data_IF_559774787396
#
_entry.id   IF_559774787396
#
_cell.length_a   1.000
_cell.length_b   1.000
_cell.length_c   1.000
_cell.angle_alpha   90.00
_cell.angle_beta   90.00
_cell.angle_gamma   90.00
#
_symmetry.space_group_name_H-M   'P 1'
#
loop_
_entity.id
_entity.type
_entity.pdbx_description
1 polymer ?
#
# COMPACT_ATOMS: atom_id res chain seq x y z
N UNK A 1 29.86 -32.11 21.26
CA UNK A 1 28.71 -31.79 21.04
C UNK A 1 28.35 -30.40 20.86
N UNK A 2 29.36 -29.72 19.94
CA UNK A 2 29.04 -27.85 20.57
C UNK A 2 28.25 -27.73 19.24
N UNK A 3 26.48 -26.71 19.87
CA UNK A 3 25.68 -26.24 19.29
C UNK A 3 26.36 -25.20 17.96
N UNK A 4 26.05 -25.41 16.67
CA UNK A 4 26.52 -24.25 16.32
C UNK A 4 24.87 -23.28 15.98
N UNK A 5 25.00 -22.62 16.86
CA UNK A 5 23.87 -21.56 16.84
C UNK A 5 24.12 -20.85 15.53
N UNK A 6 22.89 -20.51 14.68
CA UNK A 6 22.85 -20.19 13.10
C UNK A 6 22.51 -18.73 13.60
N UNK A 7 23.32 -17.74 13.43
CA UNK A 7 22.74 -16.20 13.68
C UNK A 7 21.92 -16.16 12.87
N UNK A 8 20.99 -15.38 13.18
CA UNK A 8 19.93 -14.97 11.38
C UNK A 8 20.64 -14.39 10.78
N UNK A 9 20.57 -14.89 9.36
CA UNK A 9 21.55 -13.81 8.18
C UNK A 9 20.32 -12.56 8.07
N UNK A 10 20.27 -11.73 8.71
CA UNK A 10 20.10 -10.18 8.48
C UNK A 10 20.47 -9.91 6.69
N UNK A 11 19.29 -9.85 6.17
CA UNK A 11 19.60 -9.28 4.69
C UNK A 11 20.36 -8.09 4.59
N UNK A 12 21.39 -8.09 4.23
CA UNK A 12 22.30 -6.95 4.08
C UNK A 12 21.75 -6.28 2.52
N UNK A 13 21.70 -5.01 2.69
CA UNK A 13 20.94 -3.43 1.66
C UNK A 13 21.92 -4.82 0.48
N UNK A 14 23.13 -5.24 0.17
CA UNK A 14 23.64 -5.33 -1.43
C UNK A 14 23.15 -6.57 -1.80
N UNK A 15 21.79 -6.88 -0.73
CA UNK A 15 20.98 -8.44 -1.37
C UNK A 15 19.41 -8.05 -2.34
N UNK A 16 19.03 -6.23 -1.88
CA UNK A 16 18.07 -5.61 -2.84
C UNK A 16 18.66 -5.11 -4.01
N UNK A 17 17.55 -5.93 -4.80
CA UNK A 17 18.17 -4.71 -6.36
C UNK A 17 17.41 -3.81 -6.06
N UNK A 18 18.18 -2.17 -5.63
CA UNK A 18 17.14 -1.19 -5.60
C UNK A 18 16.36 -1.85 -7.42
N UNK A 19 14.67 -1.29 -7.01
CA UNK A 19 14.27 -1.06 -8.51
C UNK A 19 14.52 0.64 -8.86
N UNK A 20 15.45 1.02 -9.32
CA UNK A 20 15.44 2.45 -10.15
C UNK A 20 13.94 2.79 -10.51
N UNK A 21 13.46 4.03 -10.11
CA UNK A 21 12.40 4.19 -10.86
C UNK A 21 12.06 3.80 -12.39
N UNK A 22 13.09 3.65 -13.05
CA UNK A 22 13.86 3.29 -14.34
C UNK A 22 13.77 2.52 -15.05
N UNK A 23 13.09 0.85 -14.18
CA UNK A 23 13.10 -0.51 -14.75
C UNK A 23 11.62 -1.35 -14.61
N UNK A 24 10.57 -0.77 -14.68
CA UNK A 24 9.61 -0.87 -15.65
C UNK A 24 9.39 0.14 -16.98
N UNK A 25 10.12 -0.97 -17.45
CA UNK A 25 10.00 -0.52 -19.12
C UNK A 25 9.15 -0.69 -19.59
N UNK A 26 7.81 0.32 -19.93
CA UNK A 26 7.44 0.66 -21.06
C UNK A 26 6.35 0.26 -21.94
N UNK A 27 6.24 -1.20 -21.53
CA UNK A 27 5.44 -2.30 -22.47
C UNK A 27 4.48 -3.32 -21.40
N UNK A 28 3.95 -2.62 -20.44
CA UNK A 28 3.15 -3.36 -19.95
C UNK A 28 1.62 -2.44 -19.02
N UNK A 29 0.69 -1.64 -20.46
CA UNK A 29 -0.12 -1.68 -19.87
C UNK A 29 -0.89 -3.16 -19.67
N UNK A 30 -0.93 -3.15 -18.40
CA UNK A 30 -1.62 -4.83 -18.22
C UNK A 30 -2.84 -4.22 -18.20
N UNK A 31 -4.28 -4.26 -19.24
CA UNK A 31 -5.49 -4.08 -18.95
C UNK A 31 -6.02 -5.75 -17.97
N UNK A 32 -5.92 -5.52 -16.77
CA UNK A 32 -6.51 -6.56 -16.03
C UNK A 32 -8.00 -6.64 -16.03
N UNK A 33 -8.86 -7.82 -16.31
CA UNK A 33 -10.17 -7.88 -15.97
C UNK A 33 -9.77 -8.54 -14.32
N UNK A 34 -10.16 -7.87 -13.49
CA UNK A 34 -10.95 -9.01 -12.05
C UNK A 34 -11.95 -9.19 -12.09
N UNK A 35 -12.03 -10.64 -12.39
CA UNK A 35 -13.11 -11.34 -12.55
C UNK A 35 -14.08 -11.74 -10.93
N UNK A 36 -14.73 -10.88 -10.15
CA UNK A 36 -15.56 -11.23 -8.95
C UNK A 36 -16.39 -12.06 -9.67
N UNK A 37 -16.31 -12.92 -10.05
CA UNK A 37 -17.33 -14.04 -10.72
C UNK A 37 -18.30 -13.18 -11.50
N UNK A 38 -19.07 -12.59 -11.78
CA UNK A 38 -20.13 -12.03 -12.51
C UNK A 38 -19.70 -10.63 -12.97
N UNK A 39 -18.53 -9.97 -12.05
CA UNK A 39 -18.23 -8.53 -12.23
C UNK A 39 -17.29 -8.64 -12.72
N UNK A 40 -16.74 -7.82 -14.33
CA UNK A 40 -15.69 -7.81 -14.48
C UNK A 40 -15.12 -5.69 -14.34
N UNK A 41 -14.07 -5.91 -13.52
CA UNK A 41 -13.81 -4.38 -13.58
C UNK A 41 -12.52 -4.91 -14.35
N UNK A 42 -12.64 -3.23 -15.44
CA UNK A 42 -11.07 -3.45 -16.00
C UNK A 42 -10.69 -1.94 -15.05
N UNK A 43 -9.76 -2.22 -15.14
CA UNK A 43 -8.61 -1.64 -14.09
C UNK A 43 -7.49 -1.67 -15.08
N UNK A 44 -6.08 -0.11 -15.08
CA UNK A 44 -5.15 0.06 -15.94
C UNK A 44 -4.59 0.24 -14.83
N UNK A 45 -3.07 -0.67 -14.59
CA UNK A 45 -2.55 -0.72 -13.24
C UNK A 45 -1.16 -0.12 -14.24
N UNK A 46 -1.27 1.29 -13.69
CA UNK A 46 -0.06 2.32 -14.15
C UNK A 46 1.05 2.17 -12.72
N UNK A 47 2.37 2.49 -13.18
CA UNK A 47 3.35 2.73 -11.95
C UNK A 47 3.29 3.75 -10.79
N UNK A 48 1.73 4.55 -10.72
CA UNK A 48 1.38 4.84 -9.54
C UNK A 48 0.33 4.75 -8.97
N UNK A 49 1.14 3.60 -7.65
CA UNK A 49 -0.11 2.59 -7.13
C UNK A 49 -1.11 3.65 -6.40
N UNK A 50 -0.93 4.82 -5.72
CA UNK A 50 -1.52 5.34 -5.27
C UNK A 50 -3.03 5.96 -6.17
N UNK A 51 -2.66 6.61 -7.25
CA UNK A 51 -4.15 6.72 -8.06
C UNK A 51 -4.94 5.00 -8.54
N UNK A 52 -3.89 4.32 -8.90
CA UNK A 52 -4.69 3.00 -8.82
C UNK A 52 -5.02 2.65 -7.59
N UNK A 53 -4.93 2.93 -6.44
CA UNK A 53 -5.77 2.57 -5.29
C UNK A 53 -6.79 3.64 -5.32
N UNK A 54 -6.76 5.03 -5.56
CA UNK A 54 -7.55 5.70 -5.61
C UNK A 54 -9.06 5.42 -6.14
N UNK A 55 -8.33 4.82 -7.54
CA UNK A 55 -9.62 4.25 -8.23
C UNK A 55 -10.27 2.78 -7.95
N UNK A 56 -9.01 1.63 -7.99
CA UNK A 56 -9.58 0.88 -7.20
C UNK A 56 -11.03 1.18 -6.00
N UNK A 57 -10.72 1.97 -5.07
CA UNK A 57 -11.56 2.04 -4.16
C UNK A 57 -13.08 2.56 -4.45
N UNK A 58 -12.94 3.93 -5.91
CA UNK A 58 -14.08 4.27 -6.15
C UNK A 58 -15.38 2.72 -7.06
N UNK A 59 -14.55 2.39 -7.52
CA UNK A 59 -14.75 1.10 -8.13
C UNK A 59 -15.59 0.28 -7.59
N UNK A 60 -15.04 -0.31 -6.45
CA UNK A 60 -15.22 -1.10 -5.12
C UNK A 60 -16.43 -0.39 -5.02
N UNK A 61 -16.69 0.92 -4.99
CA UNK A 61 -18.05 1.21 -3.88
C UNK A 61 -19.13 1.10 -5.27
N UNK A 62 -18.68 1.63 -6.46
CA UNK A 62 -19.65 1.83 -7.46
C UNK A 62 -20.04 0.72 -7.90
N UNK A 63 -19.69 -0.18 -7.83
CA UNK A 63 -20.25 -1.85 -8.24
C UNK A 63 -20.57 -2.85 -7.40
N UNK A 64 -20.99 -2.33 -5.36
CA UNK A 64 -22.04 -3.09 -4.78
C UNK A 64 -20.81 -3.60 -4.51
N UNK A 65 -19.33 -3.84 -4.33
CA UNK A 65 -18.45 -4.90 -3.68
C UNK A 65 -18.27 -4.56 -2.13
N UNK A 66 -17.95 -2.82 -2.12
CA UNK A 66 -17.62 -2.29 -0.73
C UNK A 66 -19.14 -1.41 -0.51
N UNK A 67 -19.09 -0.48 0.80
CA UNK A 67 -20.07 0.13 1.23
C UNK A 67 -20.04 1.43 -0.14
N UNK A 68 -21.77 1.87 -0.28
CA UNK A 68 -21.50 3.21 -1.03
C UNK A 68 -21.11 4.15 -0.66
N UNK A 69 -20.81 4.09 0.30
CA UNK A 69 -20.09 5.41 1.05
C UNK A 69 -18.16 5.15 1.24
N UNK A 70 -17.92 4.17 0.35
CA UNK A 70 -17.04 3.53 1.08
C UNK A 70 -16.56 3.52 2.66
N UNK A 71 -17.00 3.22 3.00
CA UNK A 71 -16.89 3.65 4.37
C UNK A 71 -15.72 1.97 5.34
N UNK A 72 -16.19 1.61 4.47
CA UNK A 72 -15.29 -0.21 4.74
C UNK A 72 -14.25 -0.38 3.98
N UNK A 73 -13.69 0.60 3.64
CA UNK A 73 -12.34 1.22 2.96
C UNK A 73 -11.05 1.55 3.35
N UNK A 74 -10.17 1.33 3.31
CA UNK A 74 -8.46 1.95 4.07
C UNK A 74 -7.35 2.05 3.16
N UNK A 75 -6.88 3.17 2.63
CA UNK A 75 -5.86 3.22 2.07
C UNK A 75 -4.75 3.28 3.06
N UNK A 76 -3.98 2.44 2.27
CA UNK A 76 -2.96 1.95 3.57
C UNK A 76 -1.02 2.43 2.42
N UNK A 77 -0.59 3.50 2.85
CA UNK A 77 0.60 3.24 2.36
C UNK A 77 1.57 3.36 3.37
N UNK A 78 2.52 2.35 2.23
CA UNK A 78 3.76 1.67 3.03
C UNK A 78 5.14 2.37 2.95
N UNK A 79 5.91 2.67 3.50
CA UNK A 79 7.00 3.50 3.67
C UNK A 79 7.95 3.68 4.70
N UNK A 80 8.66 4.18 4.60
CA UNK A 80 10.10 4.49 5.90
C UNK A 80 10.62 5.51 5.40
N UNK A 81 11.54 6.46 6.79
CA UNK A 81 12.50 7.34 6.33
C UNK A 81 13.33 7.61 5.13
N UNK A 82 14.07 6.09 4.71
CA UNK A 82 14.92 5.80 3.90
C UNK A 82 14.20 5.71 2.72
N UNK A 83 12.68 5.55 2.46
CA UNK A 83 12.26 4.84 1.34
C UNK A 83 12.64 3.84 0.54
N UNK A 84 12.40 2.69 1.53
CA UNK A 84 13.32 1.63 0.85
C UNK A 84 12.51 0.55 2.19
N UNK A 85 11.00 0.14 1.30
CA UNK A 85 10.46 -1.01 1.74
C UNK A 85 10.50 -2.36 1.01
N UNK A 86 10.95 -3.54 1.44
CA UNK A 86 11.06 -4.50 0.80
C UNK A 86 9.40 -5.43 1.07
N UNK A 87 8.92 -5.29 0.10
CA UNK A 87 7.49 -6.46 0.19
C UNK A 87 7.90 -7.49 -1.12
N UNK A 88 7.41 -8.50 -0.65
CA UNK A 88 7.52 -9.79 -1.38
C UNK A 88 6.39 -10.21 -2.11
N UNK A 89 6.32 -11.14 -2.99
CA UNK A 89 5.23 -11.67 -3.66
C UNK A 89 4.88 -10.62 -4.73
N UNK A 90 5.40 -9.69 -5.30
CA UNK A 90 4.99 -8.32 -6.17
C UNK A 90 5.29 -9.05 -7.52
N UNK A 91 4.86 -8.66 -8.85
CA UNK A 91 4.57 -8.63 -9.74
C UNK A 91 5.94 -8.28 -10.90
N UNK A 92 5.99 -6.93 -10.24
CA UNK A 92 7.41 -6.55 -10.74
C UNK A 92 8.64 -7.42 -10.31
N UNK A 93 8.84 -7.84 -9.21
CA UNK A 93 9.99 -8.72 -9.08
C UNK A 93 10.40 -9.95 -10.40
N UNK A 94 11.66 -10.03 -10.88
CA UNK A 94 12.52 -10.65 -12.02
C UNK A 94 13.51 -11.41 -11.05
N UNK A 95 13.15 -11.84 -9.09
CA UNK A 95 14.27 -12.61 -8.72
C UNK A 95 12.87 -14.18 -8.43
N UNK A 96 13.81 -14.89 -7.77
CA UNK A 96 13.10 -16.45 -7.93
C UNK A 96 12.12 -15.88 -6.28
N UNK A 97 12.56 -15.19 -5.57
CA UNK A 97 11.69 -14.93 -4.17
C UNK A 97 11.28 -13.71 -4.29
N UNK A 98 10.71 -13.49 -5.30
CA UNK A 98 9.61 -12.34 -5.83
C UNK A 98 9.71 -11.13 -5.02
N UNK A 99 10.86 -10.40 -4.14
CA UNK A 99 10.92 -9.67 -3.54
C UNK A 99 11.55 -8.17 -4.85
N UNK A 100 10.48 -6.94 -3.81
CA UNK A 100 10.72 -5.84 -4.79
C UNK A 100 11.03 -4.97 -3.01
N UNK A 101 12.53 -3.74 -3.80
CA UNK A 101 12.49 -2.45 -2.90
C UNK A 101 11.65 -1.43 -3.39
N UNK A 102 10.19 -0.95 -2.69
CA UNK A 102 9.93 0.11 -3.01
C UNK A 102 10.55 1.18 -2.35
N UNK A 103 10.38 2.50 -3.20
CA UNK A 103 10.24 3.84 -1.90
C UNK A 103 8.91 3.84 -1.31
N UNK A 104 7.61 4.14 -2.20
CA UNK A 104 6.68 3.62 -1.02
C UNK A 104 5.96 2.62 -1.96
N UNK A 105 4.60 1.79 -1.58
CA UNK A 105 3.41 0.85 -1.79
C UNK A 105 2.54 1.69 -1.35
N UNK A 106 1.01 1.54 -2.08
CA UNK A 106 -0.28 1.66 -1.76
C UNK A 106 -1.21 0.85 -2.00
N UNK A 107 -1.92 0.09 -0.78
CA UNK A 107 -3.24 -1.32 -1.28
C UNK A 107 -4.25 -0.13 -0.76
N UNK A 108 -5.44 -1.32 -1.26
CA UNK A 108 -6.71 -1.33 -0.33
C UNK A 108 -6.83 -2.21 0.47
N UNK A 109 -7.11 -1.62 1.65
CA UNK A 109 -7.75 -2.90 2.74
C UNK A 109 -9.40 -2.91 2.78
N UNK A 110 -10.29 -3.38 2.62
CA UNK A 110 -11.48 -3.62 3.14
C UNK A 110 -11.87 -4.18 4.65
N UNK A 111 -12.34 -3.93 5.49
CA UNK A 111 -13.05 -4.18 6.49
C UNK A 111 -14.36 -3.79 6.77
N UNK A 112 -15.27 -5.15 6.32
CA UNK A 112 -16.75 -4.96 6.90
C UNK A 112 -17.01 -4.59 8.10
N UNK A 113 -18.07 -4.20 8.10
CA UNK A 113 -18.09 -3.95 10.12
C UNK A 113 -18.95 -5.61 10.33
N UNK A 114 -19.54 -6.72 9.64
CA UNK A 114 -20.06 -7.71 10.00
C UNK A 114 -19.17 -8.45 10.96
N UNK A 115 -19.38 -8.67 11.75
CA UNK A 115 -18.44 -9.37 12.92
C UNK A 115 -17.33 -10.17 12.27
N UNK A 116 -17.85 -11.33 11.57
CA UNK A 116 -16.90 -12.47 11.17
C UNK A 116 -16.45 -12.59 10.22
N UNK A 117 -16.63 -11.38 9.52
CA UNK A 117 -15.74 -11.07 8.09
C UNK A 117 -13.88 -11.03 8.01
N UNK A 118 -13.19 -11.81 7.83
CA UNK A 118 -12.04 -11.33 7.73
C UNK A 118 -11.03 -10.36 6.90
N UNK A 119 -11.02 -9.09 6.87
CA UNK A 119 -10.55 -7.93 5.99
C UNK A 119 -9.72 -8.45 5.13
N UNK A 120 -10.18 -8.04 3.52
CA UNK A 120 -9.44 -8.21 2.56
C UNK A 120 -8.16 -7.16 2.07
N UNK A 121 -7.65 -7.48 1.66
CA UNK A 121 -6.25 -6.86 0.67
C UNK A 121 -6.21 -6.66 -0.54
N UNK A 122 -6.47 -5.52 -1.23
CA UNK A 122 -6.53 -5.34 -2.82
C UNK A 122 -5.40 -4.28 -3.05
N UNK A 123 -4.38 -5.36 -3.30
CA UNK A 123 -2.72 -4.92 -3.77
C UNK A 123 -2.50 -5.44 -5.82
N UNK A 124 -3.11 -4.79 -6.31
CA UNK A 124 -2.78 -4.95 -7.46
C UNK A 124 -1.48 -5.05 -8.39
N UNK A 125 -0.70 -5.10 -7.28
CA UNK A 125 0.80 -5.62 -7.75
C UNK A 125 1.17 -6.47 -7.32
N UNK A 126 0.20 -7.27 -6.32
CA UNK A 126 0.66 -8.58 -5.41
C UNK A 126 0.58 -9.94 -6.78
N UNK A 127 1.30 -10.71 -6.23
CA UNK A 127 1.07 -12.20 -7.36
C UNK A 127 0.05 -13.49 -5.93
N UNK A 128 -0.12 -12.81 -5.27
CA UNK A 128 -1.03 -13.30 -4.45
C UNK A 128 -2.54 -13.31 -4.59
N UNK A 129 -3.45 -14.21 -3.97
CA UNK A 129 -4.56 -14.28 -5.00
C UNK A 129 -5.36 -12.56 -4.59
N UNK A 130 -6.38 -12.25 -5.28
CA UNK A 130 -7.21 -10.64 -5.76
C UNK A 130 -8.49 -11.10 -5.40
N UNK A 131 -9.21 -10.57 -4.58
CA UNK A 131 -8.21 -9.79 -2.77
C UNK A 131 -7.53 -11.38 -2.18
N UNK A 132 -6.76 -10.81 -1.31
CA UNK A 132 -6.28 -11.77 -0.67
C UNK A 132 -6.64 -11.48 1.06
N UNK A 133 -6.71 -12.46 1.62
CA UNK A 133 -6.50 -12.13 3.05
C UNK A 133 -5.74 -11.83 3.92
N UNK A 134 -6.17 -10.67 5.14
CA UNK A 134 -5.16 -9.87 5.61
C UNK A 134 -4.20 -10.33 6.15
N UNK A 135 -4.57 -11.53 7.25
CA UNK A 135 -3.25 -13.00 7.55
C UNK A 135 -2.30 -13.35 6.74
N UNK A 136 -2.85 -13.81 5.49
CA UNK A 136 -2.16 -14.46 4.16
C UNK A 136 -1.16 -13.13 3.66
N UNK A 137 -1.54 -11.84 3.48
CA UNK A 137 -0.91 -10.91 2.88
C UNK A 137 -0.19 -10.28 3.89
N UNK A 138 -0.03 -10.16 4.95
CA UNK A 138 0.95 -9.97 5.90
C UNK A 138 1.86 -10.97 5.91
N UNK A 139 1.74 -12.55 6.55
CA UNK A 139 2.32 -13.42 6.65
C UNK A 139 3.55 -13.46 5.29
N UNK A 140 3.00 -13.44 3.99
CA UNK A 140 3.41 -13.79 2.42
C UNK A 140 4.53 -12.72 2.17
N UNK A 141 3.51 -11.39 2.15
CA UNK A 141 4.24 -10.06 1.66
C UNK A 141 4.82 -9.41 2.29
N UNK A 142 4.48 -9.09 3.90
CA UNK A 142 5.18 -8.43 4.83
C UNK A 142 6.14 -9.41 5.99
N UNK A 143 5.88 -10.68 5.70
CA UNK A 143 7.23 -11.42 6.31
C UNK A 143 7.60 -10.53 7.87
N UNK A 144 6.85 -10.95 8.76
CA UNK A 144 6.96 -10.16 10.07
C UNK A 144 8.39 -10.54 10.68
N UNK A 145 8.49 -12.10 10.60
CA UNK A 145 8.95 -13.15 10.72
C UNK A 145 10.83 -13.06 10.10
N UNK A 146 10.84 -11.72 9.36
CA UNK A 146 12.17 -12.10 8.50
C UNK A 146 12.39 -10.43 9.14
N UNK A 147 13.61 -10.45 9.95
CA UNK A 147 14.90 -9.94 10.66
C UNK A 147 15.26 -8.57 9.73
N UNK A 148 14.79 -7.36 9.86
CA UNK A 148 15.34 -6.53 8.63
C UNK A 148 16.29 -5.29 9.36
N UNK A 149 17.32 -5.24 8.56
CA UNK A 149 17.64 -4.10 9.17
C UNK A 149 17.12 -2.72 9.50
N UNK A 150 17.26 -1.79 10.76
CA UNK A 150 16.27 -0.76 10.94
C UNK A 150 16.20 0.06 9.61
N UNK A 151 16.51 0.32 8.93
CA UNK A 151 16.98 1.27 7.37
C UNK A 151 15.20 0.49 7.06
N UNK A 152 15.19 -0.73 6.52
CA UNK A 152 14.32 -1.46 6.04
C UNK A 152 13.28 -1.27 6.25
N UNK A 153 12.91 -1.33 8.27
CA UNK A 153 11.56 -1.17 8.47
C UNK A 153 10.59 -0.79 8.09
N UNK A 154 9.50 -1.16 8.15
CA UNK A 154 8.46 -0.98 7.36
C UNK A 154 7.23 -0.34 8.07
N UNK A 155 6.60 0.96 7.81
CA UNK A 155 5.66 1.30 8.79
C UNK A 155 4.72 1.44 7.23
N UNK A 156 3.18 1.78 8.57
CA UNK A 156 1.92 1.32 7.49
C UNK A 156 1.35 2.79 7.86
N UNK A 157 1.11 3.26 6.95
CA UNK A 157 -0.31 5.04 7.12
C UNK A 157 -1.58 4.49 6.63
N UNK A 158 -2.16 4.25 7.39
CA UNK A 158 -3.72 3.58 7.16
C UNK A 158 -4.56 5.20 6.89
N UNK A 159 -5.59 5.25 5.86
CA UNK A 159 -6.29 6.51 5.63
C UNK A 159 -7.96 5.80 5.38
N UNK A 160 -8.47 6.73 6.40
CA UNK A 160 -10.02 6.12 5.59
C UNK A 160 -10.38 6.65 4.36
N UNK A 161 -10.69 5.85 3.11
CA UNK A 161 -11.38 6.27 2.10
C UNK A 161 -11.87 7.27 1.98
N UNK A 162 -12.89 7.88 2.72
CA UNK A 162 -13.61 8.83 2.41
C UNK A 162 -12.82 10.23 2.94
N UNK A 163 -12.21 9.75 3.98
CA UNK A 163 -10.91 11.25 3.99
C UNK A 163 -10.05 11.41 2.87
N UNK A 164 -9.11 9.94 2.48
CA UNK A 164 -8.73 10.12 0.90
C UNK A 164 -9.07 11.06 -0.07
N UNK A 165 -9.99 10.52 -0.52
CA UNK A 165 -11.12 11.06 -1.68
C UNK A 165 -10.92 12.82 -1.21
N UNK A 166 -11.51 13.23 -0.46
CA UNK A 166 -11.21 14.17 -0.04
C UNK A 166 -10.25 14.99 -0.18
N UNK A 167 -9.20 15.01 0.32
CA UNK A 167 -8.15 15.23 0.89
C UNK A 167 -6.69 15.12 -0.02
N UNK A 168 -6.89 13.60 -0.72
CA UNK A 168 -5.08 13.26 -1.27
C UNK A 168 -5.64 14.01 -2.85
N UNK A 169 -4.43 14.82 -2.96
CA UNK A 169 -3.47 15.22 -4.87
C UNK A 169 -2.78 14.93 -5.20
N UNK A 170 -2.41 14.39 -6.57
CA UNK A 170 -0.73 14.32 -6.93
C UNK A 170 -0.98 14.81 -8.29
N UNK A 171 -0.43 15.58 -8.96
CA UNK A 171 -0.11 16.40 -10.22
C UNK A 171 0.91 15.16 -10.74
N UNK A 172 1.63 14.44 -10.36
CA UNK A 172 2.43 13.58 -10.69
C UNK A 172 3.72 14.10 -11.21
N UNK A 173 4.24 14.90 -10.26
CA UNK A 173 5.46 15.67 -10.36
C UNK A 173 6.69 14.58 -9.95
N UNK A 174 6.80 13.66 -9.64
CA UNK A 174 7.35 12.82 -9.05
C UNK A 174 7.50 11.86 -9.89
N UNK A 175 6.73 11.46 -10.92
CA UNK A 175 6.95 10.80 -12.23
C UNK A 175 7.45 11.32 -13.24
N UNK A 176 8.15 12.51 -12.85
CA UNK A 176 8.82 13.08 -14.02
C UNK A 176 10.22 13.08 -13.72
N UNK A 177 11.22 13.34 -14.30
CA UNK A 177 12.42 13.36 -14.61
C UNK A 177 13.17 14.77 -15.17
N UNK A 178 14.29 15.15 -14.62
CA UNK A 178 14.64 16.75 -14.34
C UNK A 178 14.51 17.16 -15.48
N UNK A 179 14.51 16.26 -17.00
CA UNK A 179 14.49 16.94 -17.66
C UNK A 179 12.86 17.12 -18.28
N UNK A 180 12.38 16.92 -17.57
CA UNK A 180 10.81 17.15 -17.59
C UNK A 180 9.67 15.75 -18.51
N UNK A 181 10.65 14.80 -18.77
CA UNK A 181 10.23 13.52 -19.61
C UNK A 181 9.47 12.87 -18.35
N UNK A 182 8.71 11.79 -18.52
CA UNK A 182 8.18 11.17 -17.86
C UNK A 182 8.52 9.50 -17.62
N UNK A 183 8.63 9.16 -16.19
CA UNK A 183 9.35 7.96 -16.06
C UNK A 183 8.76 6.84 -16.57
N UNK A 184 7.54 6.63 -16.65
CA UNK A 184 6.65 5.71 -16.96
C UNK A 184 5.18 6.96 -17.58
N UNK A 185 4.16 5.58 -18.37
CA UNK A 185 3.27 6.72 -19.23
C UNK A 185 2.14 7.42 -18.61
N UNK A 186 1.64 8.44 -17.70
CA UNK A 186 1.13 8.40 -16.88
C UNK A 186 -0.43 8.53 -17.22
N UNK A 187 -1.29 7.97 -16.45
CA UNK A 187 -2.65 7.67 -16.64
C UNK A 187 -3.36 8.92 -17.51
N UNK A 188 -4.19 8.78 -18.73
CA UNK A 188 -5.02 9.65 -19.56
C UNK A 188 -6.04 10.20 -18.80
N UNK A 189 -6.21 10.38 -17.91
CA UNK A 189 -7.17 11.15 -16.74
C UNK A 189 -6.87 11.85 -16.54
N UNK A 190 -6.75 13.03 -16.06
CA UNK A 190 -6.71 14.27 -15.46
C UNK A 190 -6.05 13.91 -14.04
N UNK A 191 -4.97 14.64 -13.31
CA UNK A 191 -4.65 14.82 -12.40
C UNK A 191 -5.71 14.53 -11.14
N UNK A 192 -5.13 13.92 -10.13
CA UNK A 192 -6.24 13.96 -8.70
C UNK A 192 -5.79 15.23 -8.29
N UNK A 193 -7.25 16.15 -8.18
CA UNK A 193 -7.22 17.30 -7.06
C UNK A 193 -8.13 17.02 -5.90
N UNK A 194 -7.39 17.50 -4.27
CA UNK A 194 -8.30 17.34 -3.29
C UNK A 194 -9.35 18.05 -3.52
N UNK A 195 -10.22 18.15 -2.43
CA UNK A 195 -11.67 18.95 -2.75
C UNK A 195 -11.33 20.21 -1.84
N UNK A 196 -10.36 20.74 -1.33
CA UNK A 196 -10.15 21.98 -1.29
C UNK A 196 -9.17 22.94 -2.26
N UNK A 197 -9.11 22.15 -3.57
CA UNK A 197 -8.04 22.60 -4.32
C UNK A 197 -6.67 22.60 -4.54
N UNK A 198 -5.96 21.84 -3.22
CA UNK A 198 -4.88 21.43 -3.19
C UNK A 198 -4.35 20.55 -4.86
N UNK A 199 -3.05 20.95 -4.85
CA UNK A 199 -2.61 20.08 -6.13
C UNK A 199 -1.74 18.93 -6.21
N UNK A 200 -1.07 18.70 -4.73
CA UNK A 200 0.33 18.09 -4.42
C UNK A 200 0.15 17.86 -3.19
N UNK A 201 -0.10 16.65 -2.42
CA UNK A 201 0.30 16.40 -1.00
C UNK A 201 0.51 14.81 -1.10
N UNK A 202 1.00 14.18 -2.23
CA UNK A 202 1.83 12.61 -2.21
C UNK A 202 3.08 12.52 -0.91
N UNK A 203 3.66 13.32 -0.73
CA UNK A 203 4.59 13.52 0.16
C UNK A 203 4.10 13.44 1.71
N UNK A 204 3.16 13.79 1.86
CA UNK A 204 2.47 14.00 3.57
C UNK A 204 1.97 12.58 3.59
N UNK A 205 1.38 11.87 2.76
CA UNK A 205 1.20 10.49 3.11
C UNK A 205 2.13 9.06 2.68
N UNK A 206 3.35 9.70 2.03
CA UNK A 206 4.57 8.89 2.24
C UNK A 206 5.59 9.09 3.43
N UNK A 207 5.29 10.03 3.85
CA UNK A 207 5.93 10.86 4.92
C UNK A 207 5.69 9.90 6.26
N UNK A 208 6.47 8.61 6.70
CA UNK A 208 6.14 8.48 7.90
C UNK A 208 7.60 8.13 8.83
N UNK A 209 7.58 7.23 10.15
CA UNK A 209 8.93 6.93 11.11
C UNK A 209 8.56 6.40 11.88
N UNK A 210 9.07 5.52 12.71
CA UNK A 210 8.69 4.41 13.79
C UNK A 210 8.24 5.33 15.45
N UNK A 211 8.58 7.06 15.20
CA UNK A 211 8.71 7.79 15.75
C UNK A 211 6.76 8.48 15.47
N UNK A 212 6.35 7.90 14.62
CA UNK A 212 4.78 8.32 14.03
C UNK A 212 3.98 7.33 14.66
N UNK A 213 4.35 6.53 15.19
CA UNK A 213 3.54 4.72 15.55
C UNK A 213 2.90 5.22 16.42
N UNK A 214 1.45 4.36 16.28
CA UNK A 214 0.64 4.57 17.60
C UNK A 214 1.01 3.99 19.28
N UNK A 215 0.87 5.02 19.98
CA UNK A 215 1.78 4.18 21.43
C UNK A 215 0.73 2.97 22.09
N UNK A 216 -0.69 3.62 21.41
CA UNK A 216 -1.88 2.12 21.88
C UNK A 216 -2.98 2.20 20.50
N UNK A 217 -3.23 0.73 20.96
CA UNK A 217 -4.39 0.49 20.43
C UNK A 217 -5.97 0.17 20.49
N UNK A 218 -5.68 1.01 21.90
CA UNK A 218 -7.25 1.04 22.38
C UNK A 218 -7.94 1.70 21.51
N UNK A 219 -9.56 1.26 21.55
CA UNK A 219 -10.47 1.49 20.49
C UNK A 219 -10.99 3.24 20.44
N UNK A 220 -10.83 3.89 21.75
CA UNK A 220 -11.19 5.50 21.65
C UNK A 220 -9.49 6.01 20.55
N UNK A 221 -8.27 5.74 21.03
CA UNK A 221 -7.64 6.01 20.27
C UNK A 221 -7.15 5.60 19.06
N UNK A 222 -7.44 4.68 18.55
CA UNK A 222 -8.08 4.30 17.25
C UNK A 222 -8.73 5.23 16.27
N UNK A 223 -10.25 4.92 16.98
CA UNK A 223 -11.15 6.04 16.12
C UNK A 223 -11.04 7.34 16.05
N UNK A 224 -10.06 8.10 16.89
CA UNK A 224 -9.48 9.05 16.92
C UNK A 224 -8.76 9.45 15.85
N UNK A 225 -7.53 8.66 15.70
CA UNK A 225 -6.42 9.06 14.91
C UNK A 225 -6.85 8.62 13.19
N UNK A 226 -8.34 7.65 13.08
CA UNK A 226 -8.48 7.37 12.22
C UNK A 226 -9.33 7.85 11.22
N UNK A 227 -9.60 9.59 12.18
CA UNK A 227 -10.67 10.07 11.71
C UNK A 227 -9.79 11.65 11.53
N UNK A 228 -8.47 11.29 11.23
CA UNK A 228 -7.88 12.80 10.92
C UNK A 228 -7.22 12.56 9.42
N UNK A 229 -7.09 13.68 8.96
CA UNK A 229 -6.99 13.73 7.47
C UNK A 229 -5.57 12.96 6.69
N UNK A 230 -4.58 12.71 7.29
CA UNK A 230 -3.53 11.45 7.00
C UNK A 230 -4.05 10.22 7.80
N UNK A 231 -5.05 9.85 8.60
CA UNK A 231 -5.26 8.62 9.21
C UNK A 231 -3.83 8.38 10.48
N UNK A 232 -3.72 6.98 10.41
CA UNK A 232 -2.95 6.61 11.68
C UNK A 232 -1.46 6.04 10.95
N UNK A 233 -0.49 6.33 11.71
CA UNK A 233 0.61 4.99 11.14
C UNK A 233 0.71 4.15 12.30
N UNK A 234 1.27 3.04 11.49
CA UNK A 234 1.54 1.75 12.62
C UNK A 234 2.64 0.81 12.13
N UNK A 235 3.17 0.35 13.17
CA UNK A 235 4.32 -0.50 12.90
C UNK A 235 3.79 -2.21 12.29
N UNK A 236 4.94 -2.77 11.39
CA UNK A 236 4.12 -3.85 11.01
C UNK A 236 3.77 -5.02 12.18
N UNK A 237 4.43 -4.77 13.34
CA UNK A 237 3.39 -5.27 14.55
C UNK A 237 2.49 -5.12 14.78
N UNK A 238 2.00 -3.81 14.44
CA UNK A 238 0.21 -3.20 14.76
C UNK A 238 -0.55 -3.41 13.90
N UNK A 239 -0.19 -3.84 12.36
CA UNK A 239 -1.23 -3.82 11.10
C UNK A 239 -2.11 -4.60 11.34
N UNK A 240 -2.07 -5.85 12.08
CA UNK A 240 -3.35 -6.68 11.56
C UNK A 240 -3.92 -6.21 12.79
N UNK A 241 -3.58 -6.29 14.09
CA UNK A 241 -4.44 -5.58 14.95
C UNK A 241 -4.75 -4.56 15.10
N UNK A 242 -4.77 -3.46 14.50
CA UNK A 242 -5.51 -2.07 14.39
C UNK A 242 -7.02 -2.56 13.21
N UNK A 243 -6.55 -3.69 12.66
CA UNK A 243 -7.91 -3.82 11.89
C UNK A 243 -8.75 -4.97 12.07
N UNK A 244 -8.77 -5.20 13.71
CA UNK A 244 -9.27 -5.63 14.85
C UNK A 244 -9.74 -4.54 15.46
N UNK A 245 -9.07 -3.68 15.49
CA UNK A 245 -9.69 -2.62 16.68
C UNK A 245 -10.51 -1.37 15.87
N UNK A 246 -10.41 -1.13 14.52
CA UNK A 246 -11.35 0.35 13.56
C UNK A 246 -12.80 -0.25 14.41
N UNK A 247 -13.44 1.12 14.17
CA UNK A 247 -15.31 0.97 14.85
C UNK A 247 -15.95 0.63 13.27
#
# INVERSE_FOLDING_TARGET
MSGVTSEPIAMDATRFQHTPYYWYSSSFKTKFLIDLGVLKIKMLTFSCSEENVYLLCKTLCENGVAEATCSDLFVVFISNEKKQVPLWHQKASTRADGVVLWDYHVICVQRKKESDSEPLVWDLDSTLPFPSPLASYVTETIQPSFQLFAEYQRFFRIVHAPLFFKHFASDRRHMKEPDGSWTAQPPPYEPIVAQDGILHNLSEYIAMSGADTLSSLDPETVTAAISQKLGVVVSHTQLQDLFTKLP
#
